data_IF_537938111166
#
_entry.id   IF_537938111166
#
_cell.length_a   1.000
_cell.length_b   1.000
_cell.length_c   1.000
_cell.angle_alpha   90.00
_cell.angle_beta   90.00
_cell.angle_gamma   90.00
#
_symmetry.space_group_name_H-M   'P 1'
#
loop_
_entity.id
_entity.type
_entity.pdbx_description
1 polymer ?
#
# COMPACT_ATOMS: atom_id res chain seq x y z
N UNK A 1 11.17 34.14 -35.89
CA UNK A 1 12.22 32.75 -35.70
C UNK A 1 11.46 32.28 -35.33
N UNK A 2 11.67 30.78 -35.58
CA UNK A 2 11.26 29.66 -34.87
C UNK A 2 11.59 29.31 -33.78
N UNK A 3 10.86 29.44 -32.47
CA UNK A 3 11.88 28.77 -31.14
C UNK A 3 11.67 27.85 -30.98
N UNK A 4 13.28 27.65 -30.21
CA UNK A 4 13.87 26.63 -29.92
C UNK A 4 12.78 25.41 -29.81
N UNK A 5 12.34 25.59 -28.50
CA UNK A 5 11.36 24.84 -28.07
C UNK A 5 10.32 24.31 -28.87
N UNK A 6 9.44 25.22 -30.01
CA UNK A 6 8.75 24.55 -30.83
C UNK A 6 9.03 23.34 -31.78
N UNK A 7 10.33 23.68 -32.10
CA UNK A 7 11.14 22.80 -33.07
C UNK A 7 10.95 21.32 -32.04
N UNK A 8 11.92 21.64 -30.68
CA UNK A 8 11.89 20.21 -30.21
C UNK A 8 10.39 19.19 -29.79
N UNK A 9 9.49 20.45 -29.80
CA UNK A 9 7.92 19.37 -29.18
C UNK A 9 7.41 18.93 -31.00
N UNK A 10 7.73 19.48 -32.01
CA UNK A 10 7.79 19.16 -33.55
C UNK A 10 8.95 17.96 -33.32
N UNK A 11 9.58 17.75 -33.00
CA UNK A 11 10.97 16.56 -33.26
C UNK A 11 10.15 15.66 -32.21
N UNK A 12 9.49 16.16 -31.01
CA UNK A 12 8.94 14.54 -29.77
C UNK A 12 7.84 13.91 -30.34
N UNK A 13 7.11 14.68 -31.44
CA UNK A 13 5.53 14.56 -32.07
C UNK A 13 4.85 14.76 -31.26
N UNK A 14 5.21 15.78 -30.53
CA UNK A 14 3.85 15.82 -29.52
C UNK A 14 2.30 16.28 -29.85
N UNK A 15 1.37 15.45 -29.42
CA UNK A 15 0.25 16.10 -29.71
C UNK A 15 -0.27 17.72 -29.86
N UNK A 16 -0.85 18.03 -31.44
CA UNK A 16 -1.43 18.72 -31.75
C UNK A 16 -1.90 20.00 -30.49
N UNK A 17 -2.91 19.21 -29.87
CA UNK A 17 -3.76 19.22 -28.92
C UNK A 17 -2.74 20.28 -27.72
N UNK A 18 -1.68 19.51 -27.65
CA UNK A 18 -0.88 20.00 -26.47
C UNK A 18 0.31 21.01 -26.82
N UNK A 19 0.30 20.97 -27.82
CA UNK A 19 1.55 21.54 -28.61
C UNK A 19 0.66 23.26 -28.73
N UNK A 20 -0.54 23.21 -28.82
CA UNK A 20 -1.38 24.48 -28.80
C UNK A 20 -1.96 25.05 -27.53
N UNK A 21 -1.37 24.07 -26.33
CA UNK A 21 -1.99 24.49 -25.43
C UNK A 21 -1.45 25.99 -24.88
N UNK A 22 -2.54 26.56 -24.11
CA UNK A 22 -1.73 27.97 -23.24
C UNK A 22 -0.64 27.72 -22.32
N UNK A 23 -0.56 26.33 -22.34
CA UNK A 23 0.81 26.06 -21.14
C UNK A 23 2.18 26.07 -21.75
N UNK A 24 1.62 26.23 -22.86
CA UNK A 24 3.39 26.21 -23.69
C UNK A 24 3.30 27.40 -24.08
N UNK A 25 2.33 28.75 -23.93
CA UNK A 25 2.62 30.32 -24.28
C UNK A 25 4.34 30.72 -23.80
N UNK A 26 5.18 31.44 -24.57
CA UNK A 26 6.29 32.20 -24.07
C UNK A 26 7.15 30.75 -23.44
N UNK A 27 6.82 29.49 -23.79
CA UNK A 27 8.25 28.54 -23.40
C UNK A 27 9.38 28.71 -24.64
N UNK A 28 10.50 28.36 -23.65
CA UNK A 28 12.03 28.06 -24.20
C UNK A 28 12.93 27.36 -23.38
N UNK A 29 13.45 27.09 -24.67
CA UNK A 29 14.69 26.32 -23.83
C UNK A 29 15.57 27.31 -23.19
N UNK A 30 16.16 27.09 -21.95
CA UNK A 30 17.09 28.21 -21.43
C UNK A 30 18.23 27.60 -21.72
N UNK A 31 18.77 26.00 -21.56
CA UNK A 31 19.91 25.50 -21.68
C UNK A 31 19.82 24.34 -21.75
N UNK A 32 21.21 23.56 -22.15
CA UNK A 32 20.71 22.06 -22.35
C UNK A 32 21.91 21.86 -21.93
N UNK A 33 22.40 20.55 -21.09
CA UNK A 33 23.18 19.93 -20.44
C UNK A 33 23.61 18.73 -20.80
N UNK A 34 25.25 18.28 -21.30
CA UNK A 34 24.96 16.86 -22.11
C UNK A 34 26.21 16.46 -21.62
N UNK A 35 25.76 15.56 -20.46
CA UNK A 35 26.65 14.80 -20.02
C UNK A 35 27.33 13.23 -20.44
N UNK A 36 28.19 13.53 -21.68
CA UNK A 36 28.80 12.48 -22.35
C UNK A 36 29.26 11.03 -21.51
N UNK A 37 29.55 11.09 -20.75
CA UNK A 37 30.56 9.82 -19.88
C UNK A 37 28.85 8.97 -19.16
N UNK A 38 27.54 9.98 -18.78
CA UNK A 38 26.69 9.22 -18.57
C UNK A 38 25.69 9.16 -19.43
N UNK A 39 26.08 9.89 -20.92
CA UNK A 39 24.97 9.75 -21.38
C UNK A 39 23.05 10.18 -21.61
N UNK A 40 23.37 11.53 -20.32
CA UNK A 40 22.20 12.46 -19.84
C UNK A 40 22.56 13.62 -20.56
N UNK A 41 21.14 13.72 -21.36
CA UNK A 41 20.82 15.27 -21.46
C UNK A 41 19.96 16.11 -20.72
N UNK A 42 20.13 16.93 -20.42
CA UNK A 42 19.50 17.64 -18.77
C UNK A 42 18.88 19.09 -19.67
N UNK A 43 17.48 19.20 -20.12
CA UNK A 43 17.19 20.29 -20.38
C UNK A 43 16.42 21.23 -19.03
N UNK A 44 17.12 22.43 -19.29
CA UNK A 44 16.13 23.37 -18.63
C UNK A 44 15.20 24.38 -19.46
N UNK A 45 13.62 23.98 -19.18
CA UNK A 45 12.99 24.85 -19.58
C UNK A 45 12.34 25.76 -19.09
N UNK A 46 11.48 27.29 -19.22
CA UNK A 46 11.34 28.36 -19.04
C UNK A 46 9.72 28.01 -19.49
N UNK A 47 8.81 28.09 -18.44
CA UNK A 47 7.44 28.23 -18.62
C UNK A 47 6.79 29.58 -18.08
N UNK A 48 5.62 29.90 -18.56
CA UNK A 48 4.53 30.90 -18.09
C UNK A 48 4.41 30.21 -16.79
N UNK A 49 3.81 29.38 -16.66
CA UNK A 49 3.24 29.00 -14.94
C UNK A 49 3.38 27.61 -15.30
N UNK A 50 2.70 26.86 -13.89
CA UNK A 50 3.48 25.62 -13.67
C UNK A 50 2.38 24.42 -14.65
N UNK A 51 3.23 23.65 -15.83
CA UNK A 51 2.61 22.31 -16.40
C UNK A 51 1.68 21.78 -16.06
N UNK A 52 0.21 21.86 -16.87
CA UNK A 52 -1.05 20.32 -16.36
C UNK A 52 0.23 19.10 -16.78
N UNK A 53 -0.52 18.07 -14.98
CA UNK A 53 0.23 16.83 -14.86
C UNK A 53 0.38 16.16 -16.24
N UNK A 54 -0.50 16.19 -16.87
CA UNK A 54 -1.12 15.49 -18.46
C UNK A 54 0.05 16.07 -19.35
N UNK A 55 0.71 17.21 -19.60
CA UNK A 55 1.48 18.19 -19.74
C UNK A 55 3.02 17.50 -19.66
N UNK A 56 2.86 17.51 -18.53
CA UNK A 56 4.15 17.18 -18.19
C UNK A 56 4.66 15.66 -18.17
N UNK A 57 3.52 15.02 -17.85
CA UNK A 57 3.92 13.50 -18.06
C UNK A 57 4.55 13.21 -19.69
N UNK A 58 2.96 13.35 -20.52
CA UNK A 58 3.66 13.08 -21.94
C UNK A 58 4.85 14.03 -22.59
N UNK A 59 5.24 15.27 -21.96
CA UNK A 59 6.79 15.84 -22.26
C UNK A 59 8.02 14.89 -21.83
N UNK A 60 7.37 14.38 -20.82
CA UNK A 60 8.86 13.34 -19.90
C UNK A 60 8.65 11.94 -21.01
N UNK A 61 7.36 11.37 -20.90
CA UNK A 61 7.48 9.84 -21.82
C UNK A 61 8.01 10.04 -22.99
N UNK A 62 7.19 11.27 -24.00
CA UNK A 62 8.49 11.80 -25.60
C UNK A 62 9.91 12.25 -25.29
N UNK A 63 10.49 12.82 -24.60
CA UNK A 63 11.68 13.05 -24.28
C UNK A 63 12.47 11.53 -23.92
N UNK A 64 12.00 10.85 -22.84
CA UNK A 64 12.49 8.97 -23.11
C UNK A 64 12.12 8.95 -24.07
N UNK A 65 11.27 8.63 -24.18
CA UNK A 65 11.39 7.55 -25.36
C UNK A 65 12.58 8.05 -27.00
N UNK A 66 12.45 9.11 -27.49
CA UNK A 66 13.04 9.74 -27.98
C UNK A 66 14.96 9.93 -28.07
N UNK A 67 14.94 10.37 -26.87
CA UNK A 67 16.77 10.23 -26.21
C UNK A 67 16.61 8.72 -25.98
N UNK A 68 16.22 7.55 -26.33
CA UNK A 68 16.25 6.19 -25.95
C UNK A 68 16.85 5.26 -27.17
N UNK A 69 16.55 5.93 -28.13
CA UNK A 69 16.60 5.23 -29.38
C UNK A 69 18.14 5.67 -29.91
N UNK A 70 18.43 6.32 -29.14
CA UNK A 70 20.12 6.89 -29.68
C UNK A 70 21.11 6.11 -28.10
N UNK A 71 20.35 5.60 -27.33
CA UNK A 71 20.86 5.46 -26.23
C UNK A 71 21.20 6.34 -25.21
N UNK A 72 20.64 7.44 -25.46
CA UNK A 72 20.58 8.50 -24.31
C UNK A 72 19.69 8.59 -23.40
N UNK A 73 19.59 9.06 -22.24
CA UNK A 73 18.83 9.39 -21.34
C UNK A 73 18.23 11.00 -21.27
N UNK A 74 17.23 11.65 -21.35
CA UNK A 74 16.78 12.92 -21.34
C UNK A 74 16.11 13.04 -19.92
N UNK A 75 16.82 14.04 -19.06
CA UNK A 75 15.76 14.40 -18.32
C UNK A 75 15.61 15.90 -17.86
N UNK A 76 14.82 16.60 -17.46
CA UNK A 76 14.15 18.05 -17.75
C UNK A 76 14.04 18.78 -16.07
N UNK A 77 14.50 20.28 -16.18
CA UNK A 77 13.96 20.79 -15.16
C UNK A 77 12.92 22.17 -15.55
N UNK A 78 12.16 22.13 -14.92
CA UNK A 78 11.53 23.03 -15.16
C UNK A 78 11.33 24.90 -14.17
N UNK A 79 11.97 25.81 -15.00
CA UNK A 79 11.60 27.12 -14.29
C UNK A 79 10.24 27.70 -14.89
N UNK A 80 9.64 28.65 -13.68
CA UNK A 80 8.22 28.99 -14.16
C UNK A 80 8.41 30.32 -13.35
N UNK A 81 7.97 31.57 -14.55
CA UNK A 81 8.27 32.99 -14.33
C UNK A 81 7.18 33.28 -13.05
N UNK A 82 6.18 32.87 -13.37
CA UNK A 82 4.92 33.39 -12.54
C UNK A 82 4.09 31.87 -12.39
N UNK A 83 4.71 30.95 -11.17
CA UNK A 83 3.72 30.18 -11.13
C UNK A 83 2.89 30.49 -10.28
N UNK A 84 1.90 30.15 -10.43
CA UNK A 84 0.28 30.18 -9.98
C UNK A 84 0.23 28.32 -9.34
N UNK A 85 0.33 28.10 -8.30
CA UNK A 85 0.19 26.92 -7.28
C UNK A 85 -1.39 26.82 -6.73
N UNK A 86 -2.19 25.70 -7.77
CA UNK A 86 -3.51 25.37 -6.77
C UNK A 86 -3.41 23.95 -6.57
N UNK A 87 -4.20 23.51 -5.07
CA UNK A 87 -4.11 22.93 -4.28
C UNK A 87 -4.14 21.14 -4.79
N UNK A 88 -4.81 21.56 -6.34
CA UNK A 88 -4.93 20.34 -6.75
C UNK A 88 -4.09 19.90 -7.73
N UNK A 89 -3.58 20.65 -8.39
CA UNK A 89 -2.57 20.93 -9.14
C UNK A 89 -1.07 19.90 -7.93
N UNK A 90 -0.92 20.78 -7.07
CA UNK A 90 0.49 20.52 -6.04
C UNK A 90 0.22 19.21 -5.45
N UNK A 91 -1.29 18.81 -5.28
CA UNK A 91 -1.70 17.35 -5.05
C UNK A 91 -1.39 16.37 -6.06
N UNK A 92 -1.65 16.21 -7.00
CA UNK A 92 -0.80 15.53 -8.63
C UNK A 92 0.86 15.60 -8.72
N UNK A 93 1.44 16.69 -8.60
CA UNK A 93 2.63 16.66 -8.49
C UNK A 93 3.52 15.86 -7.22
N UNK A 94 2.73 15.90 -6.16
CA UNK A 94 3.44 15.63 -5.00
C UNK A 94 3.21 13.78 -4.89
N UNK A 95 2.54 13.54 -5.29
CA UNK A 95 1.95 11.96 -6.46
C UNK A 95 3.09 11.52 -6.71
N UNK A 96 3.23 12.70 -8.02
CA UNK A 96 4.39 12.06 -9.18
C UNK A 96 5.67 11.71 -8.69
N UNK A 97 5.97 12.88 -7.45
CA UNK A 97 7.27 12.89 -6.81
C UNK A 97 7.83 11.67 -5.63
N UNK A 98 6.29 10.73 -5.39
CA UNK A 98 6.57 9.64 -4.52
C UNK A 98 6.17 7.98 -5.91
N UNK A 99 5.93 8.57 -6.85
CA UNK A 99 6.04 7.37 -8.39
C UNK A 99 7.19 7.26 -8.87
N UNK A 100 7.66 8.79 -8.95
CA UNK A 100 9.15 7.99 -9.89
C UNK A 100 10.08 8.77 -9.73
N UNK A 101 10.52 9.92 -8.14
CA UNK A 101 11.60 10.53 -7.79
C UNK A 101 11.91 9.71 -6.82
N UNK A 102 13.07 10.35 -5.99
CA UNK A 102 14.22 9.94 -5.35
C UNK A 102 13.38 9.88 -3.53
N UNK A 103 12.43 10.35 -3.60
CA UNK A 103 11.11 9.71 -2.78
C UNK A 103 10.59 8.44 -2.97
N UNK A 104 10.53 7.55 -4.05
CA UNK A 104 9.92 6.63 -4.90
C UNK A 104 10.83 5.43 -3.80
N UNK A 105 10.18 5.38 -2.98
CA UNK A 105 10.88 3.63 -2.24
C UNK A 105 9.71 2.97 -2.02
N UNK A 106 10.22 1.50 -2.50
CA UNK A 106 9.28 0.50 -2.12
C UNK A 106 8.29 0.26 -1.30
N UNK A 107 8.42 0.27 0.04
CA UNK A 107 8.28 0.45 1.31
C UNK A 107 7.14 1.68 1.85
N UNK A 108 7.48 2.65 1.24
CA UNK A 108 6.71 3.70 1.90
C UNK A 108 5.88 4.33 0.93
N UNK A 109 5.31 4.25 -0.39
CA UNK A 109 4.77 4.30 -1.49
C UNK A 109 2.99 4.53 -1.28
N UNK A 110 3.01 3.98 -0.62
CA UNK A 110 1.27 3.78 0.03
C UNK A 110 1.33 4.43 1.09
N UNK A 111 1.58 4.65 2.07
CA UNK A 111 2.62 5.26 3.59
C UNK A 111 2.00 6.56 3.07
N UNK A 112 2.67 7.61 2.03
CA UNK A 112 2.73 8.89 2.03
C UNK A 112 1.95 9.48 0.58
N UNK A 113 1.61 8.35 0.02
CA UNK A 113 0.59 9.34 -1.28
C UNK A 113 -0.69 9.72 -0.98
N UNK A 114 -1.28 9.44 0.00
CA UNK A 114 -2.52 10.14 0.70
C UNK A 114 -2.10 10.79 1.73
N UNK A 115 -1.13 11.26 1.68
CA UNK A 115 -0.91 12.45 2.78
C UNK A 115 -1.65 13.81 1.97
N UNK A 116 -2.19 14.34 3.04
CA UNK A 116 -3.41 16.11 2.71
C UNK A 116 -2.09 16.94 2.72
N UNK A 117 -2.26 17.41 1.20
CA UNK A 117 -1.38 18.73 0.79
C UNK A 117 -1.76 19.89 0.26
N UNK A 118 -1.78 20.81 1.13
CA UNK A 118 -2.51 21.59 0.58
C UNK A 118 -1.24 23.57 0.72
N UNK A 119 -1.45 24.52 0.32
CA UNK A 119 -0.67 25.59 0.61
C UNK A 119 -1.41 26.74 1.54
N UNK A 120 -0.76 27.30 2.17
CA UNK A 120 -0.69 27.93 3.34
C UNK A 120 -0.13 29.25 3.08
N UNK A 121 -0.70 30.52 2.42
CA UNK A 121 0.42 31.19 1.98
C UNK A 121 1.66 30.62 0.79
N UNK A 122 2.93 30.82 1.36
CA UNK A 122 3.89 30.46 1.05
C UNK A 122 4.26 29.10 1.86
N UNK A 123 3.62 28.83 2.29
CA UNK A 123 4.02 27.39 3.18
C UNK A 123 3.18 26.50 2.32
N UNK A 124 3.91 25.52 2.15
CA UNK A 124 3.51 23.53 1.78
C UNK A 124 3.24 22.99 3.59
N UNK A 125 1.68 22.73 3.27
CA UNK A 125 1.34 22.13 4.68
C UNK A 125 1.13 20.61 4.24
N UNK A 126 1.76 19.53 4.98
CA UNK A 126 1.14 18.09 4.39
C UNK A 126 1.25 17.77 6.11
N UNK A 127 -0.31 16.90 5.50
CA UNK A 127 -1.21 16.26 6.89
C UNK A 127 -1.18 15.32 6.82
N UNK A 128 -0.65 14.54 7.87
CA UNK A 128 -0.65 13.16 8.05
C UNK A 128 -1.55 12.36 9.09
N UNK A 129 -2.21 11.28 9.39
CA UNK A 129 -3.16 11.03 10.23
C UNK A 129 -2.40 10.47 11.42
N UNK A 130 -0.84 10.10 11.59
CA UNK A 130 -0.04 9.35 11.99
C UNK A 130 1.04 10.29 12.49
N UNK A 131 1.34 10.94 13.88
CA UNK A 131 2.56 11.31 14.55
C UNK A 131 3.45 10.83 14.34
N UNK A 132 3.90 9.35 14.05
CA UNK A 132 4.81 8.75 14.12
C UNK A 132 5.58 8.72 12.17
N UNK A 133 4.61 8.62 11.36
CA UNK A 133 4.79 8.78 10.11
C UNK A 133 4.88 10.25 9.53
N UNK A 134 4.33 11.21 10.51
CA UNK A 134 4.95 12.69 10.18
C UNK A 134 6.65 12.66 10.80
N UNK A 135 6.85 12.31 11.53
CA UNK A 135 8.15 12.40 12.03
C UNK A 135 8.92 11.90 11.11
N UNK A 136 8.67 10.61 10.46
CA UNK A 136 9.73 9.87 9.86
C UNK A 136 9.66 10.51 8.65
N UNK A 137 8.18 11.24 7.69
CA UNK A 137 8.17 11.86 6.79
C UNK A 137 8.92 13.12 6.58
N UNK A 138 9.02 13.57 7.91
CA UNK A 138 10.08 14.95 8.18
C UNK A 138 11.39 14.80 7.26
N UNK A 139 11.93 13.90 8.55
CA UNK A 139 13.12 13.64 8.62
C UNK A 139 13.85 12.94 7.33
N UNK A 140 13.66 11.76 5.90
CA UNK A 140 13.68 11.29 5.44
C UNK A 140 13.40 11.83 3.89
N UNK A 141 11.89 12.40 4.11
CA UNK A 141 11.56 12.76 2.35
C UNK A 141 11.19 14.16 2.20
N UNK A 142 11.19 14.91 2.97
CA UNK A 142 10.74 16.49 3.24
C UNK A 142 11.85 17.03 2.46
N UNK A 143 12.97 16.87 2.42
CA UNK A 143 14.18 17.63 1.95
C UNK A 143 14.55 17.39 0.52
N UNK A 144 14.06 15.80 0.12
CA UNK A 144 14.08 14.97 -1.60
C UNK A 144 12.62 15.71 -2.20
N UNK A 145 11.93 15.65 -1.52
CA UNK A 145 10.13 16.13 -2.25
C UNK A 145 10.77 17.84 -2.35
N UNK A 146 10.83 18.94 -1.39
CA UNK A 146 11.03 19.62 -1.50
C UNK A 146 12.08 20.40 -2.66
N UNK A 147 13.33 19.68 -2.93
CA UNK A 147 14.26 19.81 -4.19
C UNK A 147 13.54 19.38 -5.74
N UNK A 148 12.42 18.22 -5.15
CA UNK A 148 11.85 18.20 -6.10
C UNK A 148 10.76 18.76 -7.08
N UNK A 149 9.62 19.07 -6.51
CA UNK A 149 8.91 20.00 -6.68
C UNK A 149 9.84 21.53 -7.06
N UNK A 150 10.74 22.10 -6.60
CA UNK A 150 11.52 22.70 -7.13
C UNK A 150 11.80 22.68 -8.84
N UNK A 151 12.42 21.41 -8.82
CA UNK A 151 12.55 20.85 -10.27
C UNK A 151 11.29 20.76 -11.19
N UNK A 152 9.88 20.81 -10.83
CA UNK A 152 8.87 20.47 -11.41
C UNK A 152 8.53 22.01 -11.73
N UNK A 153 9.05 23.22 -11.25
CA UNK A 153 8.90 24.51 -11.70
C UNK A 153 7.93 25.05 -10.28
N UNK A 154 7.74 24.57 -9.44
CA UNK A 154 7.08 24.96 -8.19
C UNK A 154 8.39 26.32 -7.77
N UNK A 155 7.80 27.28 -7.22
CA UNK A 155 8.59 28.28 -6.28
C UNK A 155 9.40 27.60 -4.79
N UNK A 156 10.10 28.14 -4.26
CA UNK A 156 10.86 27.33 -3.49
C UNK A 156 9.83 27.80 -1.53
N UNK A 157 9.11 26.30 -1.78
CA UNK A 157 8.32 26.31 -0.24
C UNK A 157 8.96 26.25 0.88
N UNK A 158 8.42 26.71 2.17
CA UNK A 158 8.45 26.82 3.17
C UNK A 158 7.97 25.42 4.06
N UNK A 159 8.03 24.37 3.47
CA UNK A 159 7.16 22.95 3.75
C UNK A 159 7.28 22.65 5.49
N UNK A 160 6.00 22.64 6.02
CA UNK A 160 5.93 21.96 7.11
C UNK A 160 4.69 20.58 7.51
N UNK A 161 5.38 19.76 8.47
CA UNK A 161 4.36 18.74 7.97
C UNK A 161 3.94 19.03 9.76
N UNK A 162 2.61 18.04 9.54
CA UNK A 162 1.82 18.28 10.49
C UNK A 162 0.85 16.62 11.25
N UNK A 163 -0.17 16.48 12.37
CA UNK A 163 -0.61 15.25 12.53
C UNK A 163 -2.27 16.30 12.15
N UNK A 164 -2.82 15.08 11.54
CA UNK A 164 -4.32 15.83 11.66
C UNK A 164 -5.31 14.81 11.91
N UNK A 165 -5.92 15.34 13.28
CA UNK A 165 -6.86 14.10 13.91
C UNK A 165 -8.23 14.06 13.01
N UNK A 166 -8.68 15.05 11.94
CA UNK A 166 -9.44 14.77 11.27
C UNK A 166 -9.12 13.74 10.18
N UNK A 167 -8.12 13.68 9.68
CA UNK A 167 -7.47 12.28 8.74
C UNK A 167 -7.26 11.34 9.84
N UNK A 168 -7.06 11.24 10.77
CA UNK A 168 -6.99 10.06 11.91
C UNK A 168 -8.34 9.56 12.00
N UNK A 169 -9.68 10.36 12.28
CA UNK A 169 -10.83 10.42 12.55
C UNK A 169 -11.70 9.39 11.09
N UNK A 170 -10.79 9.79 9.76
CA UNK A 170 -11.64 9.64 8.40
C UNK A 170 -11.18 8.34 8.22
N UNK A 171 -9.73 8.16 7.92
CA UNK A 171 -9.07 7.07 8.32
C UNK A 171 -9.88 5.63 8.87
N UNK A 172 -10.24 6.03 9.99
CA UNK A 172 -10.67 4.77 10.82
C UNK A 172 -12.28 5.06 10.31
N UNK A 173 -12.98 5.58 10.06
CA UNK A 173 -14.06 5.57 9.63
C UNK A 173 -14.33 4.61 8.36
N UNK A 174 -13.48 5.00 7.62
CA UNK A 174 -12.71 4.39 6.09
C UNK A 174 -13.09 2.81 6.37
N UNK A 175 -11.68 2.56 7.50
CA UNK A 175 -11.74 1.27 7.65
C UNK A 175 -12.97 0.56 8.49
N UNK A 176 -12.97 1.14 8.79
CA UNK A 176 -14.77 0.50 9.35
C UNK A 176 -15.87 0.21 8.23
N UNK A 177 -15.74 0.63 7.56
CA UNK A 177 -16.88 0.96 6.38
C UNK A 177 -16.37 -0.15 5.35
N UNK A 178 -14.82 -0.36 5.61
CA UNK A 178 -14.40 -1.48 4.39
C UNK A 178 -14.42 -2.90 5.48
N UNK A 179 -14.29 -2.64 6.13
CA UNK A 179 -14.46 -3.90 7.00
C UNK A 179 -15.90 -4.36 7.44
N UNK A 180 -16.91 -3.54 7.27
CA UNK A 180 -18.36 -3.70 6.99
C UNK A 180 -18.72 -4.32 6.16
N UNK A 181 -18.64 -3.91 4.68
CA UNK A 181 -18.36 -4.26 3.82
C UNK A 181 -17.75 -6.08 3.22
N UNK A 182 -16.55 -5.94 4.12
CA UNK A 182 -16.34 -7.69 4.09
C UNK A 182 -16.96 -8.07 4.53
N UNK A 183 -17.74 -7.43 5.67
CA UNK A 183 -17.99 -9.00 6.80
C UNK A 183 -19.62 -8.88 5.88
N UNK A 184 -20.42 -8.05 5.13
CA UNK A 184 -21.49 -8.39 4.68
C UNK A 184 -21.25 -9.20 2.93
N UNK A 185 -20.31 -9.21 2.37
CA UNK A 185 -19.91 -9.95 1.81
C UNK A 185 -19.98 -11.17 1.71
N UNK A 186 -19.19 -11.38 3.01
CA UNK A 186 -18.74 -12.57 3.83
C UNK A 186 -20.08 -13.03 4.08
N UNK A 187 -20.80 -12.89 4.49
CA UNK A 187 -22.62 -13.43 5.24
C UNK A 187 -23.02 -13.40 4.03
N UNK A 188 -23.40 -12.27 2.85
CA UNK A 188 -24.37 -13.08 1.65
C UNK A 188 -23.51 -14.04 1.22
N UNK A 189 -22.11 -14.42 1.16
CA UNK A 189 -21.75 -15.49 0.25
C UNK A 189 -21.58 -16.81 1.03
N UNK A 190 -21.80 -16.89 2.66
CA UNK A 190 -22.49 -17.79 3.58
C UNK A 190 -24.10 -18.71 3.68
N UNK A 191 -24.46 -17.26 3.12
CA UNK A 191 -26.02 -17.76 3.15
C UNK A 191 -26.19 -18.13 1.64
N UNK A 192 -26.02 -17.66 0.28
CA UNK A 192 -26.07 -18.40 -0.63
C UNK A 192 -25.15 -19.93 -0.63
N UNK A 193 -24.59 -19.96 0.04
CA UNK A 193 -23.77 -21.59 0.39
C UNK A 193 -24.54 -22.33 0.99
N UNK A 194 -25.41 -21.73 2.37
CA UNK A 194 -26.62 -22.55 2.95
C UNK A 194 -27.63 -22.76 2.34
N UNK A 195 -28.10 -21.55 1.36
CA UNK A 195 -28.92 -21.90 0.64
C UNK A 195 -29.18 -23.17 -0.65
N UNK A 196 -27.64 -22.71 -0.75
CA UNK A 196 -27.40 -24.00 -2.33
C UNK A 196 -27.12 -25.34 -1.60
N UNK A 197 -26.66 -25.71 0.29
CA UNK A 197 -26.83 -27.11 0.40
C UNK A 197 -28.05 -27.26 0.89
N UNK A 198 -29.12 -26.47 1.27
CA UNK A 198 -30.61 -26.81 1.46
C UNK A 198 -31.51 -27.32 0.33
N UNK A 199 -30.89 -26.62 -1.14
CA UNK A 199 -31.67 -27.28 -2.66
C UNK A 199 -30.78 -28.89 -2.45
N UNK A 200 -29.73 -29.05 -2.33
CA UNK A 200 -29.46 -30.41 -2.42
C UNK A 200 -29.50 -31.60 -1.40
N UNK A 201 -30.19 -30.95 -0.27
CA UNK A 201 -29.91 -32.31 0.91
C UNK A 201 -31.12 -33.29 0.22
N UNK A 202 -31.10 -34.39 0.28
CA UNK A 202 -32.12 -35.23 0.01
C UNK A 202 -32.88 -35.06 1.39
N UNK A 203 -34.83 -35.63 1.32
CA UNK A 203 -35.31 -35.57 2.30
C UNK A 203 -35.13 -36.22 3.57
N UNK A 204 -35.08 -35.84 4.96
CA UNK A 204 -34.46 -36.42 6.00
C UNK A 204 -34.89 -37.58 6.29
N UNK A 205 -33.59 -38.61 6.13
CA UNK A 205 -33.94 -39.45 6.57
C UNK A 205 -33.55 -39.51 8.39
N UNK A 206 -34.62 -39.86 9.02
CA UNK A 206 -34.44 -40.31 10.67
C UNK A 206 -32.91 -40.66 11.21
N UNK A 207 -31.72 -39.69 11.31
CA UNK A 207 -30.85 -40.47 11.67
C UNK A 207 -30.95 -40.77 13.10
N UNK A 208 -30.13 -41.79 13.28
CA UNK A 208 -30.27 -42.81 14.07
C UNK A 208 -29.40 -41.81 15.44
N UNK A 209 -30.15 -41.44 17.03
CA UNK A 209 -29.33 -41.06 17.99
C UNK A 209 -28.47 -40.73 18.29
N UNK A 210 -27.73 -39.60 18.29
CA UNK A 210 -26.29 -39.43 18.23
C UNK A 210 -25.63 -39.65 19.41
N UNK A 211 -25.15 -41.37 19.79
CA UNK A 211 -24.63 -41.29 20.78
C UNK A 211 -23.33 -40.65 21.29
N UNK A 212 -23.67 -40.07 21.90
CA UNK A 212 -22.19 -38.82 22.96
C UNK A 212 -21.37 -39.70 23.57
N UNK A 213 -22.13 -40.91 23.95
CA UNK A 213 -20.95 -41.97 25.10
C UNK A 213 -20.23 -42.68 23.90
N UNK A 214 -20.18 -42.89 22.82
CA UNK A 214 -19.52 -43.61 21.86
C UNK A 214 -18.25 -42.75 21.26
N UNK A 215 -18.28 -42.01 21.32
CA UNK A 215 -16.91 -40.91 21.08
C UNK A 215 -15.99 -40.61 21.86
N UNK A 216 -16.16 -41.01 23.58
CA UNK A 216 -15.14 -41.20 24.25
C UNK A 216 -14.30 -42.18 24.71
N UNK A 217 -14.61 -42.88 23.98
CA UNK A 217 -13.81 -44.21 24.08
C UNK A 217 -12.76 -44.45 22.71
N UNK A 218 -12.87 -43.49 21.62
CA UNK A 218 -11.94 -43.61 20.79
C UNK A 218 -10.38 -43.12 21.31
N UNK A 219 -9.74 -44.41 21.74
CA UNK A 219 -7.93 -44.50 21.95
C UNK A 219 -7.58 -43.08 21.71
N UNK A 220 -7.04 -42.54 22.70
CA UNK A 220 -6.53 -41.34 22.32
C UNK A 220 -5.38 -41.80 21.34
N UNK A 221 -4.61 -41.21 20.44
CA UNK A 221 -4.07 -41.60 18.76
C UNK A 221 -2.62 -41.53 19.94
N UNK A 222 -1.86 -42.32 19.91
CA UNK A 222 -0.49 -43.07 19.97
C UNK A 222 0.35 -42.29 19.25
N UNK A 223 0.38 -41.01 20.20
CA UNK A 223 1.50 -40.19 19.03
C UNK A 223 3.13 -40.06 18.64
N UNK A 224 3.21 -41.36 19.56
CA UNK A 224 4.94 -41.89 18.86
C UNK A 224 4.97 -42.74 17.86
N UNK A 225 3.41 -42.95 16.97
CA UNK A 225 3.20 -43.42 16.01
C UNK A 225 2.36 -43.13 14.50
N UNK A 226 2.03 -41.50 14.83
CA UNK A 226 1.57 -40.74 14.57
C UNK A 226 2.64 -40.02 13.15
N UNK A 227 2.12 -40.40 12.11
CA UNK A 227 2.63 -39.41 10.86
C UNK A 227 2.52 -38.07 10.75
N UNK A 228 3.54 -37.13 11.07
CA UNK A 228 3.52 -35.70 10.78
C UNK A 228 3.27 -35.65 9.67
N UNK A 229 2.65 -34.65 9.60
CA UNK A 229 1.38 -34.05 8.22
C UNK A 229 2.64 -32.27 8.23
N UNK A 230 3.23 -32.08 6.48
CA UNK A 230 3.81 -30.49 6.50
C UNK A 230 2.41 -29.79 6.90
N UNK A 231 2.75 -28.31 7.41
CA UNK A 231 1.83 -28.09 7.37
C UNK A 231 1.47 -26.83 5.70
N UNK A 232 1.99 -26.90 5.15
CA UNK A 232 1.90 -26.57 3.79
C UNK A 232 0.74 -27.68 3.03
N UNK A 233 0.78 -28.83 3.20
CA UNK A 233 -0.04 -29.88 2.22
C UNK A 233 -1.59 -29.83 2.90
N UNK A 234 -1.75 -29.22 4.10
CA UNK A 234 -3.14 -29.22 4.64
C UNK A 234 -3.80 -28.14 3.47
N UNK A 235 -4.68 -28.71 2.49
CA UNK A 235 -5.56 -27.89 1.98
C UNK A 235 -7.08 -27.84 2.32
N UNK A 236 -7.73 -29.05 3.08
CA UNK A 236 -8.92 -28.92 3.28
C UNK A 236 -9.23 -29.33 4.85
N UNK A 237 -10.59 -29.45 4.86
CA UNK A 237 -11.27 -29.16 6.54
C UNK A 237 -10.60 -30.75 6.97
N UNK A 238 -9.39 -31.27 7.48
CA UNK A 238 -9.09 -32.97 8.02
C UNK A 238 -9.26 -33.03 9.43
N UNK A 239 -10.05 -34.06 9.83
CA UNK A 239 -9.99 -34.93 10.89
C UNK A 239 -8.80 -35.57 11.38
N UNK A 240 -8.09 -34.78 12.45
CA UNK A 240 -7.26 -35.27 13.49
C UNK A 240 -5.81 -35.44 12.31
N UNK A 241 -5.14 -33.96 12.18
CA UNK A 241 -3.73 -34.01 11.70
C UNK A 241 -2.86 -33.99 13.44
N UNK A 242 -1.90 -34.82 12.75
CA UNK A 242 -0.54 -33.67 13.71
C UNK A 242 0.03 -33.33 12.71
N UNK A 243 0.75 -32.26 14.13
CA UNK A 243 1.81 -30.89 13.74
C UNK A 243 2.99 -30.80 14.67
N UNK A 244 4.14 -31.09 13.97
CA UNK A 244 5.22 -30.82 14.94
C UNK A 244 5.76 -29.25 14.14
N UNK A 245 6.14 -27.92 15.50
CA UNK A 245 6.65 -26.72 14.96
C UNK A 245 6.75 -26.03 16.01
N UNK A 246 6.95 -24.60 15.64
CA UNK A 246 8.14 -23.82 16.56
C UNK A 246 6.13 -22.73 17.16
N UNK A 247 6.07 -22.72 18.42
CA UNK A 247 4.91 -21.91 18.97
C UNK A 247 6.08 -20.17 18.69
N UNK A 248 5.08 -18.64 18.20
CA UNK A 248 6.02 -18.12 17.92
C UNK A 248 5.13 -16.48 18.40
N UNK A 249 3.53 -16.90 18.90
CA UNK A 249 2.66 -16.59 19.35
C UNK A 249 1.82 -17.30 20.38
N UNK A 250 1.28 -16.39 21.51
CA UNK A 250 0.46 -17.21 22.65
C UNK A 250 -0.39 -16.24 23.68
N UNK A 251 -1.52 -15.96 22.79
CA UNK A 251 -2.46 -15.67 24.24
C UNK A 251 -3.54 -16.34 24.78
N UNK A 252 -3.77 -15.92 25.79
CA UNK A 252 -4.44 -16.63 26.91
C UNK A 252 -5.72 -15.62 27.06
N UNK A 253 -6.84 -16.04 27.31
CA UNK A 253 -8.64 -15.38 27.21
C UNK A 253 -9.01 -15.81 28.39
N UNK A 254 -9.63 -15.42 29.39
CA UNK A 254 -10.09 -15.72 30.35
C UNK A 254 -11.78 -15.11 30.39
N UNK A 255 -12.68 -16.38 30.30
CA UNK A 255 -14.44 -15.99 30.37
C UNK A 255 -14.74 -15.97 31.40
N UNK A 256 -15.78 -14.92 31.30
CA UNK A 256 -16.61 -15.35 32.37
C UNK A 256 -17.30 -16.43 33.33
N UNK A 257 -16.79 -17.65 32.66
CA UNK A 257 -17.36 -19.03 33.02
C UNK A 257 -16.23 -19.59 33.77
N UNK A 258 -15.20 -18.84 33.73
CA UNK A 258 -13.46 -19.58 34.12
C UNK A 258 -12.87 -20.12 33.43
N UNK A 259 -13.19 -20.55 31.95
CA UNK A 259 -12.85 -21.18 31.28
C UNK A 259 -11.92 -20.49 30.29
N UNK A 260 -10.57 -20.98 30.60
CA UNK A 260 -9.63 -20.49 29.63
C UNK A 260 -9.54 -21.13 27.54
N UNK A 261 -9.43 -19.98 27.23
CA UNK A 261 -8.90 -19.79 25.31
C UNK A 261 -7.68 -19.45 25.08
N UNK A 262 -7.01 -20.51 24.86
CA UNK A 262 -6.08 -20.17 24.49
C UNK A 262 -5.62 -20.46 22.60
N UNK A 263 -5.09 -18.85 22.22
CA UNK A 263 -4.72 -18.78 21.36
C UNK A 263 -3.61 -18.81 21.02
N UNK A 264 -2.66 -19.43 19.86
CA UNK A 264 -1.58 -19.95 19.34
C UNK A 264 -1.38 -19.97 17.56
N UNK A 265 -0.13 -19.38 17.63
CA UNK A 265 0.13 -19.97 16.26
C UNK A 265 1.81 -20.00 16.18
N UNK A 266 1.20 -21.36 15.21
CA UNK A 266 2.50 -21.90 15.05
C UNK A 266 3.14 -22.37 13.60
N UNK A 267 4.25 -22.49 13.20
CA UNK A 267 4.96 -22.60 12.06
C UNK A 267 5.87 -23.90 12.30
N UNK A 268 6.05 -24.83 10.67
CA UNK A 268 6.78 -25.70 10.45
C UNK A 268 7.79 -25.11 9.75
N UNK A 269 8.00 -23.95 9.05
CA UNK A 269 8.81 -23.06 8.71
C UNK A 269 8.28 -23.21 7.15
N UNK A 270 7.45 -24.21 6.47
CA UNK A 270 6.76 -24.58 5.67
C UNK A 270 5.33 -23.83 5.10
N UNK A 271 4.39 -23.30 6.52
CA UNK A 271 3.03 -22.65 6.09
C UNK A 271 3.57 -22.64 7.95
N UNK A 272 2.09 -21.58 8.29
CA UNK A 272 1.49 -21.48 9.75
C UNK A 272 0.90 -20.95 9.68
N UNK A 273 0.37 -21.48 10.85
CA UNK A 273 -1.45 -22.01 11.45
C UNK A 273 -1.68 -20.84 12.53
N UNK A 274 -2.94 -20.18 13.10
CA UNK A 274 -3.79 -20.13 13.59
C UNK A 274 -4.38 -20.64 14.47
N UNK A 275 -4.11 -21.67 15.43
CA UNK A 275 -4.83 -22.55 16.59
C UNK A 275 -5.66 -21.76 17.83
N UNK A 276 -6.89 -22.66 18.22
CA UNK A 276 -7.55 -22.32 19.19
C UNK A 276 -7.60 -23.79 20.36
N UNK A 277 -7.54 -23.38 21.32
CA UNK A 277 -7.83 -24.89 22.19
C UNK A 277 -8.63 -23.98 23.85
N UNK A 278 -9.93 -24.70 23.69
CA UNK A 278 -10.37 -24.51 25.54
C UNK A 278 -10.16 -25.44 26.30
N UNK A 279 -9.20 -24.94 27.11
CA UNK A 279 -9.27 -25.01 28.27
C UNK A 279 -9.81 -25.37 29.55
N UNK A 280 -10.32 -26.27 30.77
CA UNK A 280 -11.41 -26.45 31.61
C UNK A 280 -11.08 -25.24 32.78
N UNK A 281 -9.56 -25.31 33.07
CA UNK A 281 -9.20 -23.87 33.88
C UNK A 281 -7.87 -23.88 33.88
N UNK A 282 -7.34 -22.37 34.85
CA UNK A 282 -6.08 -21.87 34.85
C UNK A 282 -4.99 -23.08 34.70
N UNK A 283 -5.07 -23.76 35.67
CA UNK A 283 -3.99 -24.89 36.22
C UNK A 283 -3.65 -25.76 35.01
N UNK A 284 -4.49 -25.97 34.24
CA UNK A 284 -4.08 -26.48 32.47
C UNK A 284 -3.68 -25.86 31.61
N UNK A 285 -4.20 -24.99 31.50
CA UNK A 285 -3.18 -23.76 30.69
C UNK A 285 -1.85 -23.22 31.25
N UNK A 286 -1.63 -23.38 32.73
CA UNK A 286 0.30 -23.17 33.11
C UNK A 286 0.75 -24.66 32.33
N UNK A 287 -0.01 -25.60 31.99
CA UNK A 287 1.22 -26.45 31.04
C UNK A 287 1.34 -26.11 30.05
N UNK A 288 0.89 -24.58 29.34
CA UNK A 288 1.31 -23.98 27.72
C UNK A 288 2.56 -23.00 28.54
N UNK A 289 2.64 -22.83 29.90
CA UNK A 289 3.71 -21.65 29.89
C UNK A 289 4.57 -22.28 29.63
N UNK A 290 5.29 -23.29 29.51
CA UNK A 290 6.34 -23.78 29.18
C UNK A 290 6.96 -23.35 27.51
N UNK A 291 6.06 -23.68 27.01
CA UNK A 291 6.30 -22.82 25.27
C UNK A 291 6.32 -21.35 25.33
N UNK A 292 6.67 -21.19 25.83
CA UNK A 292 7.28 -19.85 25.86
C UNK A 292 8.21 -19.77 25.87
N UNK A 293 9.40 -20.84 25.88
CA UNK A 293 10.63 -20.33 26.13
C UNK A 293 11.74 -20.79 24.91
#
# INVERSE_FOLDING_TARGET
MSNKFEILMHQLDMPLEMRNSEAFLNAEIEKVLVHKVSRVWEFHFSFANILPIEIFRELQKRLAQEFSKTGNQAIFEIHCQAPHVSDELLQAYYRLAFEEGPCASHGFKSLYQDLRVHLDGDKLLIEGASTIDTEHFRKNHLPNLSRQLVKYGFPQLTCQVQHSDELTQQQAENFQAENDKIVQAANEEALKAMESLQQMAPPPEEKPAYDFQARKAAAKPNLDKAEITPMIEVQTEENRLVFEGMVFDLEQKVTRTGRVLLNFKMTDYTSSFSLQKWMKNEEEAKKFDMIKK
#
